data_IF_482310271120
#
_entry.id   IF_482310271120
#
_cell.length_a   1.000
_cell.length_b   1.000
_cell.length_c   1.000
_cell.angle_alpha   90.00
_cell.angle_beta   90.00
_cell.angle_gamma   90.00
#
_symmetry.space_group_name_H-M   'P 1'
#
loop_
_entity.id
_entity.type
_entity.pdbx_description
1 polymer ?
#
# COMPACT_ATOMS: atom_id res chain seq x y z
N UNK A 1 44.76 -49.01 -5.93
CA UNK A 1 44.81 -47.73 -5.68
C UNK A 1 43.67 -47.63 -6.99
N UNK A 2 43.00 -47.20 -6.88
CA UNK A 2 42.00 -46.41 -7.49
C UNK A 2 42.64 -45.47 -8.97
N UNK A 3 42.80 -44.88 -9.89
CA UNK A 3 42.86 -44.02 -10.15
C UNK A 3 42.12 -43.04 -10.03
N UNK A 4 42.98 -41.72 -9.79
CA UNK A 4 41.67 -40.70 -9.01
C UNK A 4 41.83 -40.08 -10.77
N UNK A 5 40.15 -39.81 -11.53
CA UNK A 5 39.99 -39.28 -12.63
C UNK A 5 41.01 -37.74 -12.45
N UNK A 6 41.72 -37.54 -13.38
CA UNK A 6 42.46 -36.25 -14.13
C UNK A 6 41.71 -34.98 -13.69
N UNK A 7 40.43 -34.89 -14.24
CA UNK A 7 39.89 -33.97 -13.98
C UNK A 7 39.45 -33.43 -12.62
N UNK A 8 39.68 -33.82 -11.46
CA UNK A 8 39.39 -33.94 -9.99
C UNK A 8 41.09 -33.48 -9.20
N UNK A 9 41.98 -33.92 -9.99
CA UNK A 9 43.36 -33.92 -9.74
C UNK A 9 43.35 -32.24 -10.51
N UNK A 10 43.11 -32.09 -11.59
CA UNK A 10 42.69 -30.40 -11.98
C UNK A 10 42.39 -29.67 -10.89
N UNK A 11 41.09 -29.97 -10.79
CA UNK A 11 39.93 -29.28 -9.46
C UNK A 11 40.72 -28.85 -8.29
N UNK A 12 41.70 -30.01 -8.20
CA UNK A 12 42.48 -29.42 -6.31
C UNK A 12 43.37 -28.79 -6.22
N UNK A 13 44.35 -29.05 -7.57
CA UNK A 13 45.27 -28.00 -8.17
C UNK A 13 45.19 -26.65 -8.10
N UNK A 14 43.72 -26.26 -8.67
CA UNK A 14 43.42 -25.22 -8.81
C UNK A 14 42.80 -23.75 -7.19
N UNK A 15 42.68 -25.22 -6.51
CA UNK A 15 42.37 -24.46 -5.13
C UNK A 15 43.93 -23.72 -4.64
N UNK A 16 43.46 -22.37 -3.60
CA UNK A 16 44.52 -21.34 -3.38
C UNK A 16 44.64 -22.43 -2.17
N UNK A 17 45.86 -22.03 -1.53
CA UNK A 17 47.06 -22.76 -0.45
C UNK A 17 45.81 -22.47 0.69
N UNK A 18 45.36 -23.72 1.59
CA UNK A 18 44.09 -23.62 2.64
C UNK A 18 43.00 -23.74 2.04
N UNK A 19 42.69 -24.14 0.71
CA UNK A 19 41.34 -24.75 0.74
C UNK A 19 41.39 -26.14 0.15
N UNK A 20 40.41 -26.68 0.06
CA UNK A 20 40.25 -28.10 -0.05
C UNK A 20 38.09 -28.34 -0.62
N UNK A 21 38.84 -29.48 -2.02
CA UNK A 21 37.63 -29.51 -2.34
C UNK A 21 37.36 -31.10 -2.25
N UNK A 22 36.10 -31.53 -2.02
CA UNK A 22 35.99 -32.93 -1.96
C UNK A 22 34.27 -33.12 -2.63
N UNK A 23 33.97 -34.27 -2.91
CA UNK A 23 32.60 -34.55 -2.87
C UNK A 23 31.66 -34.80 -2.01
N UNK A 24 30.23 -34.20 -1.63
CA UNK A 24 29.48 -34.43 -1.03
C UNK A 24 28.49 -34.53 -1.45
N UNK A 25 27.67 -35.50 -1.23
CA UNK A 25 26.65 -35.77 -1.69
C UNK A 25 26.04 -35.77 -3.66
N UNK A 26 27.49 -36.01 -4.24
CA UNK A 26 26.79 -35.35 -5.44
C UNK A 26 27.25 -33.73 -6.17
N UNK A 27 27.59 -33.32 -4.57
CA UNK A 27 28.21 -31.50 -5.26
C UNK A 27 29.49 -31.42 -5.16
N UNK A 28 30.12 -30.49 -5.56
CA UNK A 28 31.50 -29.63 -4.55
C UNK A 28 31.67 -28.83 -3.37
N UNK A 29 32.05 -29.64 -2.64
CA UNK A 29 32.25 -29.10 -1.12
C UNK A 29 33.38 -28.71 -0.93
N UNK A 30 33.27 -27.54 -0.37
CA UNK A 30 34.42 -26.40 -0.13
C UNK A 30 34.65 -26.46 0.97
N UNK A 31 35.89 -26.01 1.54
CA UNK A 31 36.72 -26.21 2.63
C UNK A 31 37.83 -25.15 2.46
N UNK A 32 37.67 -24.10 4.01
CA UNK A 32 38.62 -23.31 3.52
C UNK A 32 39.43 -23.49 5.30
N UNK A 33 40.52 -23.10 5.61
CA UNK A 33 41.14 -23.28 7.15
C UNK A 33 41.79 -21.99 6.78
N UNK A 34 41.48 -21.09 7.73
CA UNK A 34 42.06 -20.03 8.36
C UNK A 34 42.36 -19.44 9.66
N UNK A 35 43.43 -19.01 10.04
CA UNK A 35 44.17 -18.66 11.47
C UNK A 35 45.41 -19.07 11.47
N UNK A 36 46.53 -19.05 12.70
CA UNK A 36 47.14 -19.16 12.98
C UNK A 36 47.04 -20.92 13.73
N UNK A 37 47.34 -22.15 13.07
CA UNK A 37 47.86 -23.35 13.24
C UNK A 37 46.27 -23.96 12.98
N UNK A 38 45.46 -23.29 11.66
CA UNK A 38 44.40 -24.46 11.10
C UNK A 38 43.74 -24.38 11.93
N UNK A 39 42.96 -24.13 12.54
CA UNK A 39 42.12 -24.41 13.64
C UNK A 39 40.16 -23.97 13.31
N UNK A 40 40.44 -23.16 12.42
CA UNK A 40 39.03 -22.34 12.19
C UNK A 40 38.70 -22.90 10.39
N UNK A 41 37.50 -23.77 10.26
CA UNK A 41 37.37 -24.39 9.38
C UNK A 41 35.94 -23.38 8.72
N UNK A 42 36.06 -23.10 7.82
CA UNK A 42 34.66 -22.07 6.68
C UNK A 42 34.11 -23.07 5.70
N UNK A 43 33.27 -23.68 5.78
CA UNK A 43 33.14 -24.66 4.60
C UNK A 43 31.84 -24.07 3.69
N UNK A 44 31.09 -24.69 2.27
CA UNK A 44 30.25 -24.80 2.26
C UNK A 44 29.94 -25.49 0.94
N UNK A 45 28.66 -25.68 0.85
CA UNK A 45 28.82 -26.63 -1.08
C UNK A 45 28.48 -25.31 -1.73
N UNK A 46 29.07 -25.75 -2.63
CA UNK A 46 28.79 -25.35 -4.41
C UNK A 46 27.36 -25.37 -5.11
N UNK A 47 27.33 -24.71 -5.98
CA UNK A 47 25.77 -25.54 -6.66
C UNK A 47 25.83 -26.33 -8.09
N UNK A 48 27.17 -26.67 -7.68
CA UNK A 48 27.64 -27.29 -8.89
C UNK A 48 28.01 -29.10 -8.57
N UNK A 49 27.57 -29.74 -9.61
CA UNK A 49 28.09 -31.03 -9.77
C UNK A 49 28.91 -31.33 -9.34
N UNK A 50 29.25 -32.80 -8.62
CA UNK A 50 31.25 -33.50 -8.59
C UNK A 50 31.13 -33.96 -10.05
N UNK A 51 31.22 -33.30 -11.18
CA UNK A 51 31.36 -34.06 -12.76
C UNK A 51 32.27 -33.30 -13.02
N UNK A 52 32.95 -33.86 -14.20
CA UNK A 52 34.14 -33.42 -15.43
C UNK A 52 33.90 -31.74 -15.89
N UNK A 53 32.50 -31.89 -16.61
CA UNK A 53 32.22 -30.79 -17.28
C UNK A 53 31.70 -29.25 -15.81
N UNK A 54 31.75 -29.43 -15.42
CA UNK A 54 31.50 -28.64 -14.01
C UNK A 54 32.75 -27.60 -13.86
N UNK A 55 33.82 -28.47 -14.26
CA UNK A 55 35.06 -28.10 -13.41
C UNK A 55 35.64 -26.58 -13.86
N UNK A 56 35.62 -26.18 -14.51
CA UNK A 56 35.60 -24.76 -15.16
C UNK A 56 35.03 -23.42 -14.64
N UNK A 57 33.41 -24.05 -14.34
CA UNK A 57 32.65 -23.05 -13.46
C UNK A 57 33.16 -22.82 -12.23
N UNK A 58 33.41 -24.27 -11.41
CA UNK A 58 33.79 -24.20 -9.84
C UNK A 58 35.32 -23.45 -9.94
N UNK A 59 36.27 -23.62 -10.76
CA UNK A 59 37.60 -22.53 -10.82
C UNK A 59 37.03 -21.11 -10.92
N UNK A 60 36.56 -21.04 -12.06
CA UNK A 60 36.51 -18.93 -12.06
C UNK A 60 34.98 -19.06 -10.53
N UNK A 61 34.43 -20.03 -10.05
CA UNK A 61 33.61 -18.98 -8.79
C UNK A 61 34.71 -19.51 -7.74
N UNK A 62 35.59 -20.51 -7.27
CA UNK A 62 36.79 -20.84 -6.36
C UNK A 62 37.46 -19.47 -6.47
N UNK A 63 37.95 -18.89 -7.31
CA UNK A 63 38.82 -17.46 -7.53
C UNK A 63 37.84 -16.50 -7.54
N UNK A 64 36.61 -16.58 -7.64
CA UNK A 64 35.71 -15.43 -6.95
C UNK A 64 35.67 -15.18 -5.45
N UNK A 65 35.54 -16.14 -4.49
CA UNK A 65 35.32 -16.52 -3.72
C UNK A 65 36.60 -15.89 -2.59
N UNK A 66 37.80 -16.70 -3.57
CA UNK A 66 39.38 -16.26 -3.01
C UNK A 66 39.54 -14.57 -2.85
N UNK A 67 38.90 -13.49 -3.89
CA UNK A 67 38.90 -12.24 -3.50
C UNK A 67 38.03 -11.90 -2.61
N UNK A 68 36.86 -12.30 -2.32
CA UNK A 68 35.78 -11.90 -0.98
C UNK A 68 36.02 -12.27 0.23
N UNK A 69 36.84 -13.94 0.40
CA UNK A 69 37.48 -14.01 1.52
C UNK A 69 38.62 -12.89 1.82
N UNK A 70 39.35 -13.29 0.72
CA UNK A 70 41.09 -12.12 1.33
C UNK A 70 40.86 -10.63 1.09
N UNK A 71 40.27 -9.87 0.41
CA UNK A 71 40.05 -8.26 0.39
C UNK A 71 38.59 -8.00 1.53
N UNK A 72 37.78 -8.73 1.68
CA UNK A 72 36.58 -8.13 2.29
C UNK A 72 36.50 -9.13 3.78
N UNK A 73 37.09 -9.73 3.90
CA UNK A 73 36.98 -10.48 5.23
C UNK A 73 35.87 -11.21 5.26
N UNK A 74 34.93 -11.80 4.39
CA UNK A 74 33.39 -12.29 4.10
C UNK A 74 33.94 -13.73 4.59
N UNK A 75 32.86 -13.91 5.48
CA UNK A 75 32.74 -15.55 5.83
C UNK A 75 32.71 -16.41 4.24
N UNK A 76 33.43 -17.78 4.38
CA UNK A 76 32.97 -18.43 3.06
C UNK A 76 31.30 -18.41 2.52
N UNK A 77 30.40 -18.74 3.26
CA UNK A 77 28.99 -19.28 3.24
C UNK A 77 28.60 -17.53 2.65
N UNK A 78 28.79 -16.30 3.10
CA UNK A 78 28.52 -15.22 2.94
C UNK A 78 28.93 -14.66 1.64
N UNK A 79 29.89 -14.95 1.32
CA UNK A 79 30.98 -14.83 0.17
C UNK A 79 30.13 -15.33 -1.24
N UNK A 80 29.62 -16.98 -0.79
CA UNK A 80 28.94 -17.69 -1.67
C UNK A 80 27.47 -17.22 -2.23
N UNK A 81 27.18 -16.50 -1.00
CA UNK A 81 25.55 -15.79 -1.34
C UNK A 81 25.89 -14.44 -1.88
N UNK A 82 27.00 -13.52 -1.46
CA UNK A 82 27.59 -12.76 -2.32
C UNK A 82 27.37 -13.03 -4.03
N UNK A 83 28.33 -13.58 -4.65
CA UNK A 83 28.56 -14.29 -5.82
C UNK A 83 27.36 -14.92 -6.53
N UNK A 84 26.60 -15.66 -5.59
CA UNK A 84 25.26 -16.07 -6.34
C UNK A 84 24.02 -14.75 -6.34
N UNK A 85 24.48 -13.96 -5.17
CA UNK A 85 23.23 -13.00 -5.63
C UNK A 85 23.59 -12.43 -6.93
N UNK A 86 22.56 -12.55 -8.13
CA UNK A 86 22.86 -12.04 -9.48
C UNK A 86 23.66 -10.77 -9.09
N UNK A 87 24.90 -10.70 -9.98
CA UNK A 87 25.25 -9.38 -10.13
C UNK A 87 24.21 -8.34 -10.42
N UNK A 88 24.04 -7.58 -9.49
CA UNK A 88 23.41 -6.72 -10.49
C UNK A 88 23.43 -6.32 -12.16
N UNK A 89 23.22 -6.83 -12.73
CA UNK A 89 22.97 -6.87 -14.24
C UNK A 89 22.99 -5.21 -14.32
N UNK A 90 23.76 -4.65 -15.12
CA UNK A 90 23.60 -3.27 -14.89
C UNK A 90 22.13 -3.31 -15.65
N UNK A 91 21.23 -3.15 -15.25
CA UNK A 91 20.03 -3.13 -15.77
C UNK A 91 20.06 -1.80 -16.65
N UNK A 92 19.76 -1.79 -18.14
CA UNK A 92 19.73 -0.37 -18.46
C UNK A 92 18.69 0.45 -17.73
N UNK A 93 19.35 1.60 -17.41
CA UNK A 93 19.08 2.52 -16.69
C UNK A 93 18.06 2.82 -15.88
N UNK A 94 17.30 1.75 -14.88
CA UNK A 94 16.08 1.38 -15.13
C UNK A 94 15.29 2.95 -14.33
N UNK A 95 16.46 4.11 -13.74
CA UNK A 95 15.86 5.50 -12.76
C UNK A 95 14.82 5.82 -14.17
N UNK A 96 14.92 5.54 -15.44
CA UNK A 96 14.24 6.21 -16.74
C UNK A 96 12.91 5.33 -17.19
N UNK A 97 12.93 4.49 -16.37
CA UNK A 97 11.48 3.08 -16.85
C UNK A 97 10.52 3.51 -15.85
N UNK A 98 11.14 4.09 -14.31
CA UNK A 98 10.18 4.09 -13.31
C UNK A 98 8.41 5.10 -13.58
N UNK A 99 8.72 6.41 -13.99
CA UNK A 99 7.68 7.26 -14.28
C UNK A 99 6.79 6.28 -15.37
N UNK A 100 7.00 5.74 -16.83
CA UNK A 100 6.60 4.77 -17.27
C UNK A 100 5.66 3.47 -17.15
N UNK A 101 6.52 3.16 -16.51
CA UNK A 101 6.12 1.66 -15.12
C UNK A 101 4.95 2.10 -14.79
N UNK A 102 4.92 3.49 -13.91
CA UNK A 102 3.75 3.82 -13.03
C UNK A 102 2.32 4.42 -13.89
N UNK A 103 2.84 4.88 -15.10
CA UNK A 103 1.46 5.56 -16.23
C UNK A 103 1.17 4.13 -16.54
N UNK A 104 2.00 2.92 -17.01
CA UNK A 104 1.42 1.81 -17.36
C UNK A 104 0.19 1.04 -15.93
N UNK A 105 0.54 1.15 -14.93
CA UNK A 105 -0.24 0.52 -13.90
C UNK A 105 -1.14 1.08 -13.74
N UNK A 106 -0.86 2.97 -14.19
CA UNK A 106 -2.59 3.39 -14.11
C UNK A 106 -3.09 2.92 -15.06
N UNK A 107 -3.34 3.04 -16.29
CA UNK A 107 -3.53 2.63 -17.64
C UNK A 107 -4.77 1.14 -17.07
N UNK A 108 -3.73 -0.09 -16.57
CA UNK A 108 -3.78 -1.79 -16.27
C UNK A 108 -4.98 -1.15 -15.30
N UNK A 109 -4.74 -0.56 -13.76
CA UNK A 109 -5.70 -0.29 -13.22
C UNK A 109 -7.31 -0.18 -13.29
N UNK A 110 -6.87 1.16 -14.08
CA UNK A 110 -8.36 1.62 -15.19
C UNK A 110 -9.00 0.88 -16.00
N UNK A 111 -8.29 -0.17 -16.10
CA UNK A 111 -8.72 -1.58 -16.82
C UNK A 111 -9.71 -2.46 -16.36
N UNK A 112 -8.87 -2.98 -15.05
CA UNK A 112 -9.24 -4.11 -14.15
C UNK A 112 -10.54 -3.62 -13.10
N UNK A 113 -9.75 -2.19 -12.46
CA UNK A 113 -10.78 -2.09 -11.45
C UNK A 113 -10.83 -0.29 -11.34
N UNK A 114 -11.67 0.50 -12.80
CA UNK A 114 -11.80 1.88 -12.55
C UNK A 114 -11.31 2.11 -11.37
N UNK A 115 -10.42 3.27 -11.52
CA UNK A 115 -10.46 3.86 -10.14
C UNK A 115 -11.17 5.58 -10.53
N UNK A 116 -11.71 6.30 -9.76
CA UNK A 116 -12.17 7.45 -9.64
C UNK A 116 -10.98 8.32 -9.40
N UNK A 117 -10.93 9.49 -10.72
CA UNK A 117 -9.52 10.95 -10.20
C UNK A 117 -9.61 10.98 -8.99
N UNK A 118 -10.13 11.43 -8.21
CA UNK A 118 -9.58 11.60 -7.08
C UNK A 118 -9.33 10.48 -5.68
N UNK A 119 -10.07 9.43 -5.68
CA UNK A 119 -9.36 8.19 -5.26
C UNK A 119 -7.88 8.14 -6.03
N UNK A 120 -7.48 8.21 -7.30
CA UNK A 120 -5.92 8.07 -7.52
C UNK A 120 -5.51 9.02 -6.91
N UNK A 121 -5.29 10.58 -7.04
CA UNK A 121 -4.91 11.77 -6.85
C UNK A 121 -4.74 11.36 -4.57
N UNK A 122 -5.54 10.70 -4.28
CA UNK A 122 -5.67 10.82 -2.74
C UNK A 122 -4.77 9.34 -2.29
N UNK A 123 -5.06 7.94 -3.04
CA UNK A 123 -4.32 6.80 -2.72
C UNK A 123 -3.33 6.32 -3.36
N UNK A 124 -2.92 6.49 -4.37
CA UNK A 124 -2.38 6.38 -5.24
C UNK A 124 -0.99 7.38 -5.68
N UNK A 125 -1.51 8.48 -6.31
CA UNK A 125 -0.80 9.13 -6.81
C UNK A 125 0.87 10.07 -5.88
N UNK A 126 0.04 10.44 -4.56
CA UNK A 126 1.42 10.16 -3.85
C UNK A 126 2.71 9.23 -3.15
N UNK A 127 2.32 8.14 -3.39
CA UNK A 127 2.63 6.93 -2.77
C UNK A 127 3.82 6.80 -4.31
N UNK A 128 2.91 6.65 -5.84
CA UNK A 128 4.14 6.72 -6.74
C UNK A 128 4.42 7.19 -7.09
N UNK A 129 4.54 8.38 -6.90
CA UNK A 129 5.35 9.82 -7.33
C UNK A 129 6.70 9.84 -6.07
N UNK A 130 6.20 9.22 -5.07
CA UNK A 130 7.49 9.07 -3.97
C UNK A 130 8.57 8.10 -4.46
N UNK A 131 8.07 6.76 -4.93
CA UNK A 131 8.74 5.76 -5.75
C UNK A 131 9.19 6.46 -6.36
N UNK A 132 9.12 7.14 -7.55
CA UNK A 132 9.51 7.48 -8.68
C UNK A 132 10.88 7.99 -8.25
N UNK A 133 10.39 9.46 -7.52
CA UNK A 133 11.52 10.36 -6.96
C UNK A 133 12.35 9.19 -6.03
N UNK A 134 12.53 8.26 -5.31
CA UNK A 134 12.92 7.45 -4.93
C UNK A 134 14.22 6.76 -6.00
N UNK A 135 13.63 6.03 -6.50
CA UNK A 135 14.15 5.49 -7.47
C UNK A 135 15.19 6.25 -8.56
N UNK A 136 14.73 7.31 -8.92
CA UNK A 136 15.84 8.47 -9.51
C UNK A 136 16.69 8.91 -8.31
N UNK A 137 16.94 8.89 -7.25
CA UNK A 137 18.21 9.16 -6.11
C UNK A 137 19.35 8.45 -6.65
N UNK A 138 19.91 9.14 -6.29
CA UNK A 138 21.31 8.08 -6.42
C UNK A 138 22.04 7.18 -5.39
N UNK A 139 20.83 6.84 -4.56
CA UNK A 139 21.00 6.08 -3.29
C UNK A 139 19.86 5.32 -3.68
N UNK A 140 19.41 4.77 -4.85
CA UNK A 140 18.23 3.97 -5.45
C UNK A 140 18.01 2.82 -4.88
N UNK A 141 16.63 2.22 -3.98
CA UNK A 141 16.85 1.39 -3.50
C UNK A 141 16.70 0.02 -4.24
N UNK A 142 17.23 -0.87 -4.02
CA UNK A 142 18.21 -1.92 -4.70
C UNK A 142 16.96 -3.40 -4.73
N UNK A 143 16.00 -3.29 -3.75
CA UNK A 143 15.09 -3.93 -3.88
C UNK A 143 13.34 -3.47 -2.80
N UNK A 144 12.39 -3.97 -3.04
CA UNK A 144 11.17 -4.16 -2.71
C UNK A 144 11.14 -3.82 -1.24
N UNK A 145 11.96 -4.59 -0.14
CA UNK A 145 11.98 -3.65 1.11
C UNK A 145 12.91 -2.77 1.18
N UNK A 146 13.45 -2.91 0.83
CA UNK A 146 14.35 -0.98 1.13
C UNK A 146 13.50 0.19 0.18
N UNK A 147 13.22 -0.32 -0.78
CA UNK A 147 12.25 0.60 -1.32
C UNK A 147 10.53 0.66 -0.24
N UNK A 148 10.78 -0.23 0.41
CA UNK A 148 8.98 -0.02 1.19
C UNK A 148 9.66 0.79 2.03
N UNK A 149 10.71 0.57 2.98
CA UNK A 149 11.06 1.30 4.25
C UNK A 149 11.15 2.91 3.81
N UNK A 150 12.18 3.02 2.94
CA UNK A 150 12.56 4.84 1.98
C UNK A 150 10.97 5.47 1.81
N UNK A 151 10.08 4.46 1.43
CA UNK A 151 8.49 4.90 0.90
C UNK A 151 7.93 5.52 2.29
N UNK A 152 7.82 4.53 3.09
CA UNK A 152 7.31 4.72 4.41
C UNK A 152 7.72 5.90 5.23
N UNK A 153 9.01 6.50 5.12
CA UNK A 153 9.30 7.20 6.20
C UNK A 153 8.45 8.58 6.73
N UNK A 154 8.13 9.30 5.32
CA UNK A 154 7.56 10.04 5.75
C UNK A 154 5.78 10.08 6.59
N UNK A 155 5.39 8.80 6.65
CA UNK A 155 4.30 8.49 7.35
C UNK A 155 4.81 7.48 8.99
N UNK A 156 5.52 7.50 9.17
CA UNK A 156 6.05 6.87 10.48
C UNK A 156 5.16 6.91 11.24
N UNK A 157 4.95 8.12 11.79
CA UNK A 157 3.50 8.58 12.90
C UNK A 157 2.50 8.85 12.27
N UNK A 158 1.87 8.33 11.07
CA UNK A 158 0.62 8.31 10.41
C UNK A 158 0.27 6.75 9.59
N UNK A 159 0.20 5.75 10.79
CA UNK A 159 0.00 4.20 10.98
C UNK A 159 -1.42 4.11 9.40
N UNK A 160 -2.90 5.30 9.09
CA UNK A 160 -3.55 4.83 7.98
C UNK A 160 -2.65 5.15 6.65
N UNK A 161 -1.78 6.38 6.87
CA UNK A 161 -1.19 6.57 5.36
C UNK A 161 0.23 5.68 5.03
N UNK A 162 0.61 5.10 6.28
CA UNK A 162 1.70 4.02 5.98
C UNK A 162 0.73 2.55 5.76
N UNK A 163 -0.14 2.38 6.32
CA UNK A 163 -1.14 1.39 5.62
C UNK A 163 -1.44 1.34 4.15
N UNK A 164 -1.58 2.94 3.92
CA UNK A 164 -2.03 3.25 2.28
C UNK A 164 -0.78 2.74 1.42
N UNK A 165 0.16 3.27 1.65
CA UNK A 165 1.67 3.25 0.99
C UNK A 165 1.91 2.01 1.14
N UNK A 166 2.12 1.32 1.48
CA UNK A 166 2.58 -0.26 1.78
C UNK A 166 1.64 -1.11 0.71
N UNK A 167 0.12 -1.18 1.07
CA UNK A 167 -0.90 -1.60 -0.10
C UNK A 167 -0.77 -0.92 -1.28
N UNK A 168 -0.17 0.14 -1.86
CA UNK A 168 -0.45 0.75 -2.89
C UNK A 168 0.92 0.26 -3.85
N UNK A 169 2.13 0.21 -2.79
CA UNK A 169 3.47 -0.24 -3.61
C UNK A 169 3.25 -1.60 -3.48
N UNK A 170 2.79 -2.66 -2.76
CA UNK A 170 2.16 -3.62 -3.12
C UNK A 170 1.80 -4.29 -4.36
N UNK A 171 0.50 -3.47 -4.47
CA UNK A 171 -0.44 -3.86 -5.88
C UNK A 171 0.41 -3.30 -7.11
N UNK A 172 1.66 -2.15 -7.11
CA UNK A 172 2.22 -1.71 -8.21
C UNK A 172 3.32 -3.09 -8.61
N UNK A 173 3.92 -3.55 -7.36
CA UNK A 173 4.91 -4.33 -7.42
C UNK A 173 4.69 -5.75 -7.51
N UNK A 174 3.53 -6.25 -7.60
CA UNK A 174 2.75 -7.56 -8.30
C UNK A 174 2.50 -6.77 -9.97
N UNK A 175 1.70 -6.16 -10.17
CA UNK A 175 1.97 -5.47 -11.26
C UNK A 175 3.40 -4.82 -12.11
N UNK A 176 4.08 -4.81 -11.66
CA UNK A 176 5.74 -4.68 -12.15
C UNK A 176 6.62 -6.26 -12.64
N UNK A 177 5.99 -6.97 -11.57
CA UNK A 177 6.80 -8.98 -11.49
C UNK A 177 5.98 -9.27 -12.64
N UNK A 178 4.45 -9.12 -12.36
CA UNK A 178 3.59 -10.21 -13.19
C UNK A 178 3.38 -9.55 -14.98
N UNK A 179 4.00 -8.26 -15.18
CA UNK A 179 3.03 -7.52 -16.30
C UNK A 179 4.67 -7.16 -17.10
N UNK A 180 5.58 -6.69 -16.44
CA UNK A 180 6.93 -5.58 -16.64
C UNK A 180 7.58 -7.13 -16.23
N UNK A 181 7.97 -8.05 -16.05
CA UNK A 181 8.91 -8.99 -15.73
C UNK A 181 10.22 -8.57 -14.72
N UNK A 182 9.95 -7.81 -13.79
CA UNK A 182 11.11 -7.36 -12.96
C UNK A 182 11.08 -8.58 -12.11
N UNK A 183 12.62 -8.55 -11.67
CA UNK A 183 12.72 -9.81 -10.65
C UNK A 183 12.09 -10.27 -9.68
N UNK A 184 11.49 -11.25 -9.42
CA UNK A 184 10.43 -11.46 -8.52
C UNK A 184 11.13 -11.63 -7.27
N UNK A 185 12.41 -12.06 -7.16
CA UNK A 185 12.98 -12.30 -5.76
C UNK A 185 13.62 -11.16 -5.58
N UNK A 186 13.59 -10.17 -6.07
CA UNK A 186 14.09 -8.74 -5.60
C UNK A 186 13.02 -7.76 -5.73
N UNK A 187 11.76 -8.18 -5.82
CA UNK A 187 10.72 -6.80 -5.85
C UNK A 187 9.30 -7.46 -5.42
N UNK A 188 9.42 -8.88 -4.53
CA UNK A 188 8.20 -9.06 -4.48
C UNK A 188 8.02 -8.90 -2.66
N UNK A 189 7.26 -8.26 -2.54
CA UNK A 189 6.69 -7.98 -0.79
C UNK A 189 6.47 -9.69 -0.38
N UNK A 190 7.02 -10.27 0.96
CA UNK A 190 6.40 -11.41 1.11
C UNK A 190 5.20 -11.02 2.48
N UNK A 191 4.18 -11.66 2.53
CA UNK A 191 3.17 -11.21 3.53
C UNK A 191 3.43 -10.70 5.11
N UNK A 192 4.40 -11.28 5.55
CA UNK A 192 5.74 -11.40 6.82
C UNK A 192 6.29 -9.77 6.70
N UNK A 193 6.75 -9.19 5.59
CA UNK A 193 7.40 -8.43 5.64
C UNK A 193 6.08 -7.13 5.42
N UNK A 194 5.00 -7.01 4.82
CA UNK A 194 3.79 -6.66 4.40
C UNK A 194 3.03 -5.72 6.14
N UNK A 195 3.39 -7.29 6.96
CA UNK A 195 2.76 -6.51 8.23
C UNK A 195 3.29 -6.13 9.27
N UNK A 196 4.91 -6.30 9.18
CA UNK A 196 6.03 -6.02 9.37
C UNK A 196 6.14 -3.87 9.15
N UNK A 197 6.23 -4.01 8.17
CA UNK A 197 6.15 -2.30 7.54
C UNK A 197 5.03 -1.47 7.59
N UNK A 198 3.38 -2.30 7.81
CA UNK A 198 2.56 -1.75 8.21
C UNK A 198 2.45 -1.23 9.56
N UNK A 199 2.94 -1.74 10.55
CA UNK A 199 3.17 -2.13 12.05
C UNK A 199 1.81 -1.42 12.57
N UNK A 200 1.68 -1.26 13.78
CA UNK A 200 0.55 -1.07 14.36
C UNK A 200 -0.99 -0.38 13.97
N UNK A 201 -2.13 -1.12 13.87
CA UNK A 201 -2.94 -0.36 13.45
C UNK A 201 -3.16 1.29 14.25
N UNK A 202 -3.66 1.90 13.76
CA UNK A 202 -4.20 3.58 13.98
C UNK A 202 -5.31 2.99 15.40
N UNK A 203 -5.18 3.15 16.61
CA UNK A 203 -6.45 3.71 17.56
C UNK A 203 -7.46 4.24 16.95
N UNK A 204 -8.90 3.15 17.03
CA UNK A 204 -10.01 4.18 16.53
C UNK A 204 -10.17 4.94 17.34
N UNK A 205 -10.28 6.25 17.04
CA UNK A 205 -10.99 7.85 17.22
C UNK A 205 -12.07 7.57 18.07
N UNK A 206 -12.76 7.59 19.41
CA UNK A 206 -14.16 7.49 19.65
C UNK A 206 -14.52 8.85 19.01
N UNK A 207 -15.57 8.70 18.31
CA UNK A 207 -15.99 10.27 17.45
C UNK A 207 -17.35 10.60 19.01
N UNK A 208 -16.62 12.14 19.14
CA UNK A 208 -17.65 12.50 20.20
C UNK A 208 -19.14 12.55 19.21
N UNK A 209 -20.02 12.43 20.12
CA UNK A 209 -21.69 12.23 19.70
C UNK A 209 -21.72 13.78 20.20
N UNK A 210 -22.39 14.21 18.86
CA UNK A 210 -23.21 15.97 19.34
C UNK A 210 -24.49 15.45 19.67
N UNK A 211 -24.93 16.14 20.96
CA UNK A 211 -26.40 16.13 21.52
C UNK A 211 -27.65 16.59 20.85
N UNK A 212 -28.82 16.82 20.43
CA UNK A 212 -29.64 17.50 20.26
C UNK A 212 -29.85 19.09 20.42
N UNK A 213 -29.42 19.23 22.30
CA UNK A 213 -29.13 20.61 22.70
C UNK A 213 -28.01 21.34 22.01
N UNK A 214 -26.97 20.53 21.63
CA UNK A 214 -25.32 21.10 20.71
C UNK A 214 -26.12 21.67 19.24
N UNK A 215 -26.47 20.46 19.13
CA UNK A 215 -27.04 20.81 17.75
C UNK A 215 -28.13 22.19 17.35
N UNK A 216 -28.99 22.14 18.49
CA UNK A 216 -29.74 23.33 18.54
C UNK A 216 -28.85 24.51 18.71
N UNK A 217 -28.10 24.55 19.54
CA UNK A 217 -27.40 25.91 20.14
C UNK A 217 -26.66 26.14 18.35
N UNK A 218 -25.85 25.41 17.92
CA UNK A 218 -25.20 25.39 16.65
C UNK A 218 -26.22 26.05 15.59
N UNK A 219 -27.60 25.06 15.46
CA UNK A 219 -28.42 26.43 14.56
C UNK A 219 -28.34 27.65 15.06
N UNK A 220 -28.85 27.80 16.46
CA UNK A 220 -29.09 29.63 17.01
C UNK A 220 -27.75 30.38 16.71
N UNK A 221 -26.42 29.83 16.77
CA UNK A 221 -25.32 30.25 16.56
C UNK A 221 -24.92 31.42 15.10
N UNK A 222 -25.75 30.28 14.64
CA UNK A 222 -25.38 30.70 13.12
C UNK A 222 -26.10 32.30 12.74
N UNK A 223 -25.30 33.02 11.62
CA UNK A 223 -25.93 34.28 11.19
C UNK A 223 -27.07 34.35 10.85
N UNK A 224 -28.29 35.69 11.09
CA UNK A 224 -29.08 35.98 10.46
C UNK A 224 -28.84 36.10 8.96
N UNK A 225 -28.65 35.77 7.74
CA UNK A 225 -28.28 36.10 6.51
C UNK A 225 -28.89 34.71 5.65
N UNK A 226 -29.06 35.11 4.17
CA UNK A 226 -29.79 34.07 3.37
C UNK A 226 -28.78 32.84 3.13
N UNK A 227 -27.16 32.89 3.09
CA UNK A 227 -26.61 32.07 2.59
C UNK A 227 -26.86 30.88 4.65
N UNK A 228 -26.57 31.72 5.59
CA UNK A 228 -26.48 30.60 6.54
C UNK A 228 -27.94 29.97 6.69
N UNK A 229 -28.82 30.85 6.47
CA UNK A 229 -30.72 30.07 6.29
C UNK A 229 -30.37 28.99 5.62
N UNK A 230 -29.64 29.02 4.28
CA UNK A 230 -29.33 28.07 3.49
C UNK A 230 -29.20 26.69 4.05
N UNK A 231 -27.70 26.98 5.06
CA UNK A 231 -26.78 25.91 5.66
C UNK A 231 -27.65 25.87 6.91
N UNK A 232 -28.33 26.30 7.84
CA UNK A 232 -29.57 26.46 8.64
C UNK A 232 -30.25 24.73 8.35
N UNK A 233 -30.95 24.94 7.49
CA UNK A 233 -31.51 24.07 6.86
C UNK A 233 -31.10 22.39 6.23
N UNK A 234 -29.32 23.18 5.44
CA UNK A 234 -29.16 21.28 5.22
C UNK A 234 -28.61 20.60 6.65
N UNK A 235 -28.19 21.73 7.84
CA UNK A 235 -27.77 20.87 8.77
C UNK A 235 -29.21 20.19 9.36
N UNK A 236 -30.30 20.98 9.18
CA UNK A 236 -31.82 20.71 10.48
C UNK A 236 -32.07 18.80 9.45
N UNK A 237 -31.83 18.72 8.21
CA UNK A 237 -32.22 18.02 7.31
C UNK A 237 -31.27 16.59 7.92
N UNK A 238 -29.79 17.23 8.15
CA UNK A 238 -28.85 16.52 8.41
C UNK A 238 -29.26 15.20 9.28
N UNK A 239 -29.32 16.12 10.27
CA UNK A 239 -29.57 15.86 11.82
C UNK A 239 -31.10 14.98 12.57
N UNK A 240 -32.09 15.50 11.44
CA UNK A 240 -33.30 15.00 11.50
C UNK A 240 -33.38 13.32 11.06
N UNK A 241 -32.97 13.55 10.19
CA UNK A 241 -33.49 12.19 9.20
C UNK A 241 -31.46 11.69 9.49
N UNK A 242 -30.78 11.67 10.12
CA UNK A 242 -29.33 11.07 9.74
C UNK A 242 -28.50 11.16 8.78
N UNK A 243 -29.00 12.09 7.44
CA UNK A 243 -28.02 12.11 6.60
C UNK A 243 -26.78 12.42 6.75
N UNK A 244 -25.74 11.60 5.48
CA UNK A 244 -24.84 12.11 5.41
C UNK A 244 -24.38 13.53 4.26
N UNK A 245 -23.71 14.28 4.47
CA UNK A 245 -23.84 15.33 3.50
C UNK A 245 -24.22 15.48 1.83
N UNK A 246 -23.17 14.22 1.00
CA UNK A 246 -23.55 13.75 0.26
C UNK A 246 -25.16 13.29 -0.39
N UNK A 247 -25.97 12.53 0.65
CA UNK A 247 -27.47 12.58 0.65
C UNK A 247 -28.22 13.72 0.15
N UNK A 248 -27.75 14.35 0.96
CA UNK A 248 -28.69 16.10 0.99
C UNK A 248 -28.86 16.58 -1.05
N UNK A 249 -28.03 16.12 -1.86
CA UNK A 249 -28.02 16.29 -3.35
C UNK A 249 -29.29 15.32 -4.16
N UNK A 250 -29.26 14.54 -3.01
CA UNK A 250 -30.34 13.27 -3.40
C UNK A 250 -31.62 13.09 -2.38
N UNK A 251 -32.05 14.33 -1.78
CA UNK A 251 -33.19 14.27 -1.45
C UNK A 251 -34.79 14.64 -2.60
N UNK A 252 -35.25 14.05 -2.36
CA UNK A 252 -37.27 14.09 -2.88
C UNK A 252 -37.83 14.41 -1.82
N UNK A 253 -39.09 14.89 -1.73
CA UNK A 253 -40.43 14.75 -1.80
C UNK A 253 -41.90 14.28 -2.21
N UNK A 254 -42.55 12.33 -2.02
CA UNK A 254 -43.10 12.14 -2.21
C UNK A 254 -44.52 11.72 -0.93
N UNK A 255 -45.60 12.04 -2.02
CA UNK A 255 -46.48 11.12 -1.06
C UNK A 255 -46.18 9.70 -0.34
N UNK A 256 -46.12 9.73 1.15
CA UNK A 256 -46.04 8.22 1.48
C UNK A 256 -46.95 7.28 1.28
N UNK A 257 -46.48 6.19 1.04
CA UNK A 257 -47.51 5.10 0.44
C UNK A 257 -48.54 4.99 1.36
N UNK A 258 -48.53 4.62 2.67
CA UNK A 258 -50.00 4.19 3.67
C UNK A 258 -50.27 5.88 4.16
N UNK A 259 -49.49 6.96 3.93
CA UNK A 259 -50.45 7.49 4.75
C UNK A 259 -51.24 8.92 3.54
N UNK A 260 -50.22 9.04 2.41
CA UNK A 260 -50.21 10.11 1.76
C UNK A 260 -49.82 11.37 1.85
N UNK A 261 -49.47 11.46 3.06
CA UNK A 261 -48.44 12.64 3.35
C UNK A 261 -47.12 12.92 2.91
N UNK A 262 -46.70 14.25 2.99
CA UNK A 262 -45.32 14.60 2.22
C UNK A 262 -44.29 13.75 2.88
N UNK A 263 -43.59 13.17 2.24
CA UNK A 263 -42.57 12.15 3.44
C UNK A 263 -41.23 12.47 2.17
N UNK A 264 -39.73 12.61 2.77
CA UNK A 264 -38.62 12.53 2.33
C UNK A 264 -38.15 11.17 1.98
N UNK A 265 -37.88 10.92 0.82
CA UNK A 265 -37.46 9.74 -0.42
C UNK A 265 -36.05 10.52 -0.51
N UNK A 266 -34.46 9.27 -0.39
CA UNK A 266 -33.48 9.52 -0.39
C UNK A 266 -33.32 8.47 -1.42
N UNK A 267 -32.79 9.17 -3.20
CA UNK A 267 -32.55 8.07 -4.09
C UNK A 267 -30.76 7.80 -3.98
N UNK A 268 -30.06 8.57 -3.03
CA UNK A 268 -28.64 8.46 -3.09
C UNK A 268 -28.57 6.39 -2.81
N UNK A 269 -27.75 6.06 -4.17
CA UNK A 269 -27.47 5.02 -4.04
C UNK A 269 -25.53 4.84 -3.96
N UNK A 270 -25.43 4.57 -2.77
CA UNK A 270 -24.22 4.21 -2.35
C UNK A 270 -23.58 3.01 -2.96
N UNK A 271 -22.61 3.14 -3.91
CA UNK A 271 -21.85 1.90 -4.72
C UNK A 271 -20.63 1.32 -4.39
N UNK A 272 -20.97 0.03 -3.79
CA UNK A 272 -20.03 -0.51 -3.14
C UNK A 272 -19.43 -1.88 -4.23
N UNK A 273 -18.00 -2.34 -4.03
CA UNK A 273 -16.93 -3.55 -4.74
C UNK A 273 -18.69 -4.57 -5.05
N UNK A 274 -19.85 -4.83 -4.61
CA UNK A 274 -20.42 -6.45 -4.79
C UNK A 274 -21.91 -5.61 -4.33
N UNK A 275 -22.43 -4.57 -4.40
CA UNK A 275 -23.12 -4.05 -4.13
C UNK A 275 -23.81 -2.64 -4.07
N UNK A 276 -25.21 -2.56 -4.28
CA UNK A 276 -25.78 -0.59 -3.97
C UNK A 276 -26.58 -0.70 -2.83
N UNK A 277 -26.33 0.02 -2.22
CA UNK A 277 -27.73 0.38 -1.42
C UNK A 277 -29.13 0.85 -2.14
N UNK A 278 -30.26 0.41 -1.51
CA UNK A 278 -31.28 1.29 -2.09
C UNK A 278 -31.70 2.05 -2.16
N UNK A 279 -32.42 3.32 -2.52
CA UNK A 279 -32.84 4.19 -2.55
C UNK A 279 -34.20 3.95 -1.17
N UNK A 280 -34.16 4.85 -0.15
CA UNK A 280 -35.18 4.71 0.84
C UNK A 280 -35.86 5.88 1.25
N UNK A 281 -36.96 5.33 1.74
CA UNK A 281 -37.92 6.47 2.77
C UNK A 281 -36.95 6.91 3.89
N UNK A 282 -36.79 8.25 4.16
CA UNK A 282 -36.59 8.48 5.42
C UNK A 282 -37.37 8.95 6.96
N UNK A 283 -37.40 8.19 8.32
CA UNK A 283 -38.19 8.47 9.34
C UNK A 283 -37.18 9.29 9.90
N UNK A 284 -38.27 10.58 10.58
CA UNK A 284 -37.86 11.81 11.33
C UNK A 284 -37.10 10.76 12.65
N UNK A 285 -36.02 11.59 12.79
CA UNK A 285 -35.56 11.40 13.96
C UNK A 285 -35.20 12.23 15.25
N UNK A 286 -36.54 12.51 15.92
CA UNK A 286 -37.05 13.39 16.98
C UNK A 286 -35.97 13.68 17.61
N UNK A 287 -35.79 15.14 17.65
CA UNK A 287 -34.59 16.24 18.44
C UNK A 287 -35.52 16.43 19.37
N UNK A 288 -35.05 16.69 20.62
CA UNK A 288 -35.58 17.08 22.14
C UNK A 288 -34.92 18.46 22.18
N UNK A 289 -35.26 19.69 22.99
CA UNK A 289 -35.14 20.33 23.66
C UNK A 289 -34.54 20.76 24.66
N UNK A 290 -34.23 21.77 25.80
CA UNK A 290 -33.44 21.66 27.24
C UNK A 290 -34.92 21.12 27.70
N UNK A 291 -35.92 21.32 27.47
CA UNK A 291 -37.15 21.28 28.37
C UNK A 291 -38.02 19.98 27.98
N UNK A 292 -36.91 18.80 26.90
CA UNK A 292 -37.56 17.49 26.65
C UNK A 292 -38.89 17.49 25.78
N UNK A 293 -39.16 18.73 25.20
CA UNK A 293 -40.51 18.51 23.70
C UNK A 293 -39.55 18.86 22.42
N UNK A 294 -40.16 17.77 21.93
CA UNK A 294 -39.76 17.03 20.62
C UNK A 294 -39.62 18.62 19.71
N UNK A 295 -38.43 18.94 18.74
CA UNK A 295 -38.42 20.10 17.86
C UNK A 295 -38.92 19.47 16.61
N UNK A 296 -39.83 19.92 16.01
CA UNK A 296 -40.77 19.55 14.58
C UNK A 296 -40.42 21.48 13.80
N UNK A 297 -39.71 20.40 12.77
CA UNK A 297 -39.59 21.70 11.84
C UNK A 297 -40.27 21.32 10.82
N UNK A 298 -41.36 20.60 10.67
CA UNK A 298 -41.84 20.38 9.45
C UNK A 298 -41.00 20.12 7.85
N UNK A 299 -39.93 19.93 8.08
CA UNK A 299 -39.45 19.85 6.60
C UNK A 299 -39.50 19.66 5.38
N UNK A 300 -40.30 18.51 5.46
CA UNK A 300 -40.54 18.02 4.38
C UNK A 300 -42.07 18.47 3.63
N UNK A 301 -42.77 19.22 4.69
CA UNK A 301 -43.74 19.80 3.93
C UNK A 301 -43.08 21.32 3.69
N UNK A 302 -42.29 22.01 4.21
CA UNK A 302 -41.94 23.11 3.42
C UNK A 302 -41.04 22.75 2.31
N UNK A 303 -40.35 21.47 2.21
CA UNK A 303 -39.42 21.69 0.76
C UNK A 303 -40.93 20.87 -0.10
N UNK A 304 -41.99 20.15 -0.23
CA UNK A 304 -42.91 20.13 -0.93
C UNK A 304 -43.43 21.33 -1.73
N UNK A 305 -43.44 22.26 -0.97
CA UNK A 305 -44.04 23.43 -1.32
C UNK A 305 -43.17 24.73 -1.83
N UNK A 306 -41.73 23.78 -1.76
CA UNK A 306 -40.30 25.15 -2.20
C UNK A 306 -39.70 25.92 -1.49
N UNK A 307 -40.45 25.99 -0.26
CA UNK A 307 -39.87 27.42 0.84
C UNK A 307 -38.71 26.61 1.70
N UNK A 308 -38.28 25.71 1.27
CA UNK A 308 -36.81 25.14 2.34
C UNK A 308 -35.48 25.44 1.31
N UNK A 309 -35.06 26.75 1.33
CA UNK A 309 -33.91 26.98 0.53
C UNK A 309 -32.66 25.86 0.75
N UNK A 310 -32.26 25.29 -0.07
CA UNK A 310 -30.60 24.93 0.09
C UNK A 310 -29.53 25.36 -0.07
N UNK A 311 -28.31 24.97 0.43
CA UNK A 311 -27.09 25.95 0.05
C UNK A 311 -27.67 24.60 -1.49
N UNK A 312 -26.54 25.63 -2.41
CA UNK A 312 -25.76 24.68 -3.66
C UNK A 312 -24.44 23.76 -2.67
N UNK A 313 -24.77 22.91 -3.08
CA UNK A 313 -23.98 21.54 -2.54
C UNK A 313 -23.35 21.28 -3.81
N UNK A 314 -21.95 21.16 -4.07
CA UNK A 314 -21.21 21.84 -5.66
C UNK A 314 -20.37 20.09 -5.28
N UNK A 315 -19.82 19.81 -4.51
CA UNK A 315 -19.37 18.52 -3.98
C UNK A 315 -19.50 18.29 -2.62
N UNK A 316 -19.28 17.24 -2.09
CA UNK A 316 -19.22 16.51 -0.65
C UNK A 316 -18.61 17.33 0.49
N UNK A 317 -17.91 17.98 -0.37
CA UNK A 317 -16.68 18.86 0.98
C UNK A 317 -17.33 20.19 0.62
N UNK A 318 -18.22 20.59 0.30
CA UNK A 318 -18.47 21.99 0.46
C UNK A 318 -19.70 21.91 1.75
N UNK A 319 -20.12 21.25 2.26
CA UNK A 319 -20.52 20.84 3.81
C UNK A 319 -19.56 20.84 5.06
N UNK A 320 -18.04 19.88 4.45
CA UNK A 320 -16.61 20.03 5.41
C UNK A 320 -16.24 21.47 5.86
N UNK A 321 -16.51 22.39 4.48
CA UNK A 321 -15.51 23.84 4.23
C UNK A 321 -16.64 25.06 5.06
N UNK A 322 -17.61 24.88 5.51
CA UNK A 322 -18.27 25.38 6.02
C UNK A 322 -18.40 25.16 7.50
N UNK A 323 -18.66 23.75 8.15
CA UNK A 323 -18.19 23.84 9.47
C UNK A 323 -16.51 23.73 10.05
#
# INVERSE_FOLDING_TARGET
MTATAKWITRLRSSCPKGWSVKNMRGKIYLSVRSGAGGKKASTTTLPLAWAADAVPEAISLIAELQQLVAKEGFDLRDALNKVKAPVPSKSPSVASEWPDLVEKFQADLQVISPVKPVSWERNYAPFLNRIIELMASSTAPINARSLAVNLIEPWSDMPTNRGKAIKCLRLFLDFAVEVHNLPAESWTLTDRSIKQLRGAKAERRTVATISDVEILRLLDSLADSDAANRWRNAIKMMALYGLRPEELNHLVVKGHPETGQPAMYCTYQKVCNKSKTAPRWLMPLPLKNLAGNVVDWNLAGAMAIKQLPMPSLGDKYAVKTFL
#
